data_IF_283792653417
#
_entry.id   IF_283792653417
#
_cell.length_a   1.000
_cell.length_b   1.000
_cell.length_c   1.000
_cell.angle_alpha   90.00
_cell.angle_beta   90.00
_cell.angle_gamma   90.00
#
_symmetry.space_group_name_H-M   'P 1'
#
loop_
_entity.id
_entity.type
_entity.pdbx_description
1 polymer ?
#
# COMPACT_ATOMS: atom_id res chain seq x y z
N UNK A 1 0.44 -3.14 17.40
CA UNK A 1 -0.34 -3.02 16.00
C UNK A 1 -0.37 -1.21 15.29
N UNK A 2 -0.17 -1.72 13.95
CA UNK A 2 -0.30 -0.44 12.89
C UNK A 2 -0.96 -0.32 11.77
N UNK A 3 -1.72 0.57 11.31
CA UNK A 3 -2.28 0.95 10.06
C UNK A 3 -1.53 0.86 8.95
N UNK A 4 -1.18 0.54 7.62
CA UNK A 4 -1.01 0.67 6.80
C UNK A 4 -2.11 0.64 5.70
N UNK A 5 -1.23 1.95 4.75
CA UNK A 5 -2.66 2.51 3.95
C UNK A 5 -1.71 2.80 2.03
N UNK A 6 -1.61 1.38 1.22
CA UNK A 6 -0.96 1.66 0.43
C UNK A 6 -1.65 2.34 -0.78
N UNK A 7 -1.18 3.16 -1.69
CA UNK A 7 -1.83 3.83 -2.88
C UNK A 7 -0.84 3.50 -4.20
N UNK A 8 -1.12 2.69 -4.76
CA UNK A 8 -0.44 2.21 -6.29
C UNK A 8 -0.76 3.25 -7.08
N UNK A 9 -0.35 4.50 -7.56
CA UNK A 9 -0.85 5.48 -8.76
C UNK A 9 -0.46 4.82 -9.75
N UNK A 10 -0.90 4.97 -10.74
CA UNK A 10 -0.74 4.34 -11.60
C UNK A 10 0.15 5.65 -12.70
N UNK A 11 0.85 5.77 -13.80
CA UNK A 11 1.57 6.82 -14.53
C UNK A 11 0.75 7.37 -15.72
N UNK A 12 -0.13 6.26 -16.02
CA UNK A 12 -1.57 6.42 -16.59
C UNK A 12 -2.30 6.80 -16.52
N UNK A 13 -2.90 7.91 -16.11
CA UNK A 13 -4.33 8.05 -15.72
C UNK A 13 -5.75 7.51 -16.45
N UNK A 14 -5.85 7.02 -17.76
CA UNK A 14 -6.34 6.55 -18.30
C UNK A 14 -6.64 4.33 -18.12
N UNK A 15 -5.71 4.12 -17.12
CA UNK A 15 -5.53 2.95 -16.69
C UNK A 15 -7.06 2.48 -15.51
N UNK A 16 -7.52 1.49 -16.09
CA UNK A 16 -8.72 0.99 -15.11
C UNK A 16 -8.58 -0.13 -14.64
N UNK A 17 -9.46 -0.24 -13.76
CA UNK A 17 -9.52 -2.08 -12.84
C UNK A 17 -11.07 -2.64 -13.07
N UNK A 18 -10.94 -3.79 -13.52
CA UNK A 18 -11.52 -4.81 -13.85
C UNK A 18 -11.68 -6.11 -13.11
N UNK A 19 -13.01 -6.64 -13.26
CA UNK A 19 -12.90 -8.16 -13.22
C UNK A 19 -13.72 -8.55 -14.04
N UNK A 20 -13.43 -10.04 -15.21
CA UNK A 20 -13.70 -10.76 -15.71
C UNK A 20 -14.94 -11.25 -15.40
N UNK A 21 -15.41 -12.25 -16.26
CA UNK A 21 -16.51 -13.33 -15.91
C UNK A 21 -16.41 -13.97 -15.00
N UNK A 22 -15.25 -14.66 -14.99
CA UNK A 22 -14.31 -15.43 -13.73
C UNK A 22 -14.14 -15.06 -12.62
N UNK A 23 -14.47 -13.58 -11.96
CA UNK A 23 -13.81 -12.82 -11.65
C UNK A 23 -12.25 -12.83 -10.80
N UNK A 24 -11.78 -12.64 -12.24
CA UNK A 24 -10.32 -12.52 -11.93
C UNK A 24 -9.98 -10.95 -12.56
N UNK A 25 -9.37 -10.22 -11.61
CA UNK A 25 -8.79 -8.93 -12.12
C UNK A 25 -7.67 -8.34 -13.27
N UNK A 26 -8.55 -7.67 -13.50
CA UNK A 26 -7.08 -7.25 -15.04
C UNK A 26 -7.45 -5.64 -14.47
N UNK A 27 -6.40 -5.15 -15.32
CA UNK A 27 -6.13 -3.85 -15.89
C UNK A 27 -6.13 -3.57 -17.40
N UNK A 28 -6.88 -2.37 -17.27
CA UNK A 28 -7.20 -2.36 -19.19
C UNK A 28 -7.20 -0.48 -19.04
N UNK A 29 -6.97 -0.23 -20.67
CA UNK A 29 -6.36 1.40 -21.19
C UNK A 29 -8.30 1.08 -21.42
N UNK A 30 -8.75 2.59 -20.65
CA UNK A 30 -10.20 3.60 -20.85
C UNK A 30 -9.67 4.44 -22.04
N UNK A 31 -9.73 3.89 -23.60
CA UNK A 31 -9.53 4.96 -24.65
C UNK A 31 -10.93 5.57 -25.01
N UNK A 32 -11.76 5.92 -24.23
CA UNK A 32 -13.02 6.54 -24.53
C UNK A 32 -12.52 8.82 -24.86
N UNK A 33 -13.01 8.67 -25.82
CA UNK A 33 -12.72 9.78 -25.94
C UNK A 33 -13.43 11.11 -25.97
N UNK A 34 -14.50 10.74 -25.58
CA UNK A 34 -15.69 12.18 -24.48
C UNK A 34 -14.93 11.92 -23.23
N UNK A 35 -13.56 11.27 -22.52
CA UNK A 35 -13.46 11.23 -20.92
C UNK A 35 -11.80 11.70 -21.07
N UNK A 36 -11.74 12.98 -20.17
CA UNK A 36 -10.62 13.06 -19.60
C UNK A 36 -10.08 12.97 -18.29
N UNK A 37 -9.33 11.61 -18.70
CA UNK A 37 -8.73 11.04 -17.17
C UNK A 37 -7.79 11.64 -16.59
N UNK A 38 -8.25 11.83 -15.28
CA UNK A 38 -6.75 12.54 -14.44
C UNK A 38 -6.25 11.90 -13.45
N UNK A 39 -6.81 11.26 -13.04
CA UNK A 39 -5.98 10.28 -12.00
C UNK A 39 -6.88 8.50 -11.94
N UNK A 40 -5.60 8.00 -12.11
CA UNK A 40 -6.62 6.43 -11.51
C UNK A 40 -5.04 6.01 -10.56
N UNK A 41 -5.82 5.66 -9.46
CA UNK A 41 -5.00 4.13 -8.12
C UNK A 41 -6.00 3.26 -7.74
N UNK A 42 -4.61 2.14 -7.30
CA UNK A 42 -5.44 1.53 -6.32
C UNK A 42 -5.08 1.73 -5.24
N UNK A 43 -5.90 1.38 -4.03
CA UNK A 43 -5.54 1.62 -2.49
C UNK A 43 -5.64 0.02 -1.81
N UNK A 44 -4.97 0.31 -0.96
CA UNK A 44 -5.42 -1.14 -0.05
C UNK A 44 -4.89 -0.53 1.20
N UNK A 45 -6.15 -0.33 2.14
CA UNK A 45 -5.77 -0.85 3.61
C UNK A 45 -5.28 -1.99 4.72
N UNK A 46 -4.50 -1.93 5.28
CA UNK A 46 -3.94 -3.50 6.25
C UNK A 46 -3.76 -2.99 7.71
N UNK A 47 -4.14 -4.06 8.62
CA UNK A 47 -4.13 -3.87 9.78
C UNK A 47 -2.93 -5.08 9.67
N UNK A 48 -1.77 -4.33 10.56
CA UNK A 48 -0.41 -5.01 10.78
C UNK A 48 -0.08 -5.35 12.19
N UNK A 49 0.05 -6.86 12.46
CA UNK A 49 0.89 -7.04 13.39
C UNK A 49 2.07 -7.40 13.57
N UNK A 50 2.92 -6.15 14.41
CA UNK A 50 4.39 -6.43 14.32
C UNK A 50 5.31 -6.66 15.31
N UNK A 51 6.08 -7.78 15.12
CA UNK A 51 6.95 -7.27 16.28
C UNK A 51 8.58 -7.72 15.99
N UNK A 52 9.26 -6.29 16.48
CA UNK A 52 10.42 -5.58 16.13
C UNK A 52 11.11 -5.86 17.57
N UNK A 53 12.03 -6.65 17.86
CA UNK A 53 12.30 -6.65 19.24
C UNK A 53 13.78 -5.57 18.87
N UNK A 54 14.19 -4.40 19.87
CA UNK A 54 15.05 -3.75 19.73
C UNK A 54 16.08 -3.55 20.49
N UNK A 55 17.23 -3.35 20.38
CA UNK A 55 18.63 -3.72 20.68
C UNK A 55 18.63 -2.27 21.30
N UNK A 56 19.36 -1.92 22.24
CA UNK A 56 19.77 -0.34 22.68
C UNK A 56 21.24 -0.39 22.95
N UNK A 57 21.95 0.76 22.17
CA UNK A 57 23.45 0.56 21.73
C UNK A 57 23.62 2.23 22.48
N UNK A 58 23.29 2.84 22.45
CA UNK A 58 23.31 3.69 23.70
C UNK A 58 22.15 3.97 24.74
N UNK A 59 21.71 4.06 25.72
CA UNK A 59 20.98 4.07 26.58
C UNK A 59 20.20 5.73 26.41
N UNK A 60 19.05 5.90 26.45
CA UNK A 60 18.14 6.43 26.21
C UNK A 60 18.17 7.39 24.90
N UNK A 61 19.59 7.62 23.29
CA UNK A 61 19.39 8.12 22.79
C UNK A 61 19.27 7.18 21.37
N UNK A 62 19.91 6.05 21.11
CA UNK A 62 19.93 4.88 20.03
C UNK A 62 20.06 3.88 20.14
N UNK A 63 18.58 3.10 19.30
CA UNK A 63 18.41 1.52 19.39
C UNK A 63 18.33 1.37 18.02
N UNK A 64 18.35 0.34 17.77
CA UNK A 64 18.50 -0.53 16.70
C UNK A 64 17.19 -1.84 16.81
N UNK A 65 15.88 -1.82 15.87
CA UNK A 65 15.51 -2.76 16.10
C UNK A 65 15.14 -3.34 14.72
N UNK A 66 14.73 -4.73 14.76
CA UNK A 66 15.00 -5.70 13.41
C UNK A 66 13.70 -6.55 13.69
N UNK A 67 12.60 -7.03 12.58
CA UNK A 67 11.79 -7.98 13.01
C UNK A 67 10.99 -8.11 12.14
N UNK A 68 9.60 -8.73 12.61
CA UNK A 68 8.65 -9.36 11.02
C UNK A 68 7.47 -8.77 11.31
N UNK A 69 6.57 -8.70 10.27
CA UNK A 69 5.04 -8.18 10.36
C UNK A 69 4.49 -9.14 9.72
N UNK A 70 3.44 -8.98 10.33
CA UNK A 70 2.21 -9.72 9.41
C UNK A 70 0.76 -8.56 9.25
N UNK A 71 0.15 -8.71 8.09
CA UNK A 71 -0.43 -7.87 8.11
C UNK A 71 -2.15 -8.56 7.27
N UNK A 72 -3.14 -7.94 7.46
CA UNK A 72 -4.29 -8.27 6.79
C UNK A 72 -5.06 -7.26 6.30
N UNK A 73 -5.80 -7.76 5.17
CA UNK A 73 -6.25 -6.55 3.87
C UNK A 73 -7.72 -6.24 4.76
N UNK A 74 -8.29 -5.15 4.77
CA UNK A 74 -9.23 -4.90 5.29
C UNK A 74 -10.53 -4.15 3.93
N UNK A 75 -10.05 -4.10 2.54
CA UNK A 75 -10.64 -3.43 1.80
C UNK A 75 -9.71 -3.15 0.72
N UNK A 76 -10.11 -3.00 -0.54
CA UNK A 76 -9.40 -2.70 -1.46
C UNK A 76 -10.21 -1.77 -2.48
N UNK A 77 -9.55 -1.26 -3.09
CA UNK A 77 -10.57 0.38 -3.78
C UNK A 77 -9.79 1.21 -5.07
N UNK A 78 -10.58 0.85 -5.95
CA UNK A 78 -9.83 1.74 -7.41
C UNK A 78 -10.57 2.83 -7.60
N UNK A 79 -9.58 4.22 -7.53
CA UNK A 79 -10.20 5.36 -7.16
C UNK A 79 -9.88 5.94 -8.52
N UNK A 80 -10.79 6.82 -9.35
CA UNK A 80 -10.18 6.90 -10.69
C UNK A 80 -11.10 8.67 -10.51
N UNK A 81 -10.34 9.56 -11.44
CA UNK A 81 -10.74 10.62 -11.10
C UNK A 81 -10.80 11.48 -13.29
N UNK A 82 -11.88 11.69 -13.85
CA UNK A 82 -12.06 12.01 -15.07
C UNK A 82 -12.64 13.35 -14.87
N UNK A 83 -12.76 14.44 -16.06
CA UNK A 83 -13.66 15.16 -16.44
C UNK A 83 -14.68 14.66 -17.68
N UNK A 84 -15.12 14.99 -17.76
CA UNK A 84 -16.37 15.06 -18.82
C UNK A 84 -16.94 16.22 -19.53
N UNK A 85 -18.10 16.37 -20.09
CA UNK A 85 -18.77 17.35 -20.41
C UNK A 85 -19.12 18.72 -19.20
N UNK A 86 -19.64 17.41 -18.15
CA UNK A 86 -20.60 18.51 -17.13
C UNK A 86 -19.77 18.32 -16.19
N UNK A 87 -18.82 18.31 -15.63
CA UNK A 87 -17.53 18.76 -15.00
C UNK A 87 -16.64 17.44 -14.68
N UNK A 88 -16.08 18.13 -13.24
CA UNK A 88 -15.17 16.68 -12.46
C UNK A 88 -15.51 15.85 -11.70
N UNK A 89 -15.77 14.52 -12.63
CA UNK A 89 -16.38 13.31 -11.24
C UNK A 89 -15.40 12.68 -10.92
N UNK A 90 -15.50 11.49 -9.66
CA UNK A 90 -14.75 11.00 -8.59
C UNK A 90 -15.40 9.28 -8.74
N UNK A 91 -15.09 8.17 -9.04
CA UNK A 91 -15.74 7.08 -9.33
C UNK A 91 -14.64 5.69 -7.94
N UNK A 92 -15.70 5.09 -7.74
CA UNK A 92 -14.38 4.33 -6.52
C UNK A 92 -15.37 2.96 -7.13
N UNK A 93 -14.59 1.91 -7.75
CA UNK A 93 -14.89 0.41 -7.54
C UNK A 93 -14.12 -0.24 -6.43
N UNK A 94 -15.10 -1.08 -5.52
CA UNK A 94 -14.35 -1.81 -4.71
C UNK A 94 -13.22 -2.98 -6.06
N UNK A 95 -12.20 -3.11 -4.95
CA UNK A 95 -10.69 -3.93 -5.85
C UNK A 95 -10.32 -5.06 -5.53
N UNK A 96 -10.69 -6.07 -5.48
CA UNK A 96 -10.26 -7.76 -4.93
C UNK A 96 -9.13 -7.93 -5.32
N UNK A 97 -8.26 -7.52 -5.60
CA UNK A 97 -6.94 -8.05 -6.89
C UNK A 97 -5.77 -7.97 -5.51
N UNK A 98 -6.07 -7.23 -4.28
CA UNK A 98 -4.77 -7.24 -3.25
C UNK A 98 -5.08 -8.94 -2.30
N UNK A 99 -3.64 -9.13 -2.61
CA UNK A 99 -3.07 -10.18 -1.18
C UNK A 99 -3.99 -9.93 0.20
N UNK A 100 -4.88 -11.08 0.75
CA UNK A 100 -5.46 -10.97 1.85
C UNK A 100 -4.32 -10.94 3.07
N UNK A 101 -3.52 -11.53 3.14
CA UNK A 101 -2.40 -11.59 3.97
C UNK A 101 -0.98 -10.86 3.52
N UNK A 102 -0.65 -10.17 4.23
CA UNK A 102 0.74 -9.65 3.26
C UNK A 102 1.70 -9.81 4.78
N UNK A 103 2.95 -10.45 4.65
CA UNK A 103 4.20 -10.35 5.70
C UNK A 103 5.43 -9.87 5.00
N UNK A 104 6.47 -9.83 5.92
CA UNK A 104 7.49 -8.99 5.71
C UNK A 104 8.65 -8.74 6.54
N UNK A 105 9.68 -8.28 6.32
CA UNK A 105 10.32 -7.89 7.41
C UNK A 105 10.42 -6.43 7.57
N UNK A 106 11.03 -5.80 9.12
CA UNK A 106 11.29 -4.73 9.24
C UNK A 106 12.27 -4.04 10.34
N UNK A 107 13.13 -3.04 9.88
CA UNK A 107 13.99 -2.80 10.31
C UNK A 107 13.59 -1.28 10.80
N UNK A 108 14.48 -1.08 11.78
CA UNK A 108 14.17 0.57 12.60
C UNK A 108 15.43 0.77 13.35
N UNK A 109 15.53 1.89 12.93
CA UNK A 109 16.45 3.05 14.18
C UNK A 109 15.84 3.95 14.40
N UNK A 110 15.86 3.69 16.45
CA UNK A 110 15.40 4.80 16.84
C UNK A 110 16.29 5.69 17.85
N UNK A 111 15.91 6.84 17.48
CA UNK A 111 16.63 7.90 17.76
C UNK A 111 16.05 8.84 18.59
N UNK A 112 15.77 9.14 19.91
CA UNK A 112 15.62 9.30 21.30
C UNK A 112 13.73 9.73 21.19
N UNK A 113 13.33 10.29 20.07
CA UNK A 113 12.04 11.09 19.64
C UNK A 113 11.59 10.54 18.52
N UNK A 114 12.52 9.94 17.38
CA UNK A 114 12.22 9.83 16.34
C UNK A 114 12.66 8.74 15.87
N UNK A 115 12.20 7.79 15.09
CA UNK A 115 12.67 6.41 14.62
C UNK A 115 12.53 6.19 13.11
N UNK A 116 13.43 5.93 12.28
CA UNK A 116 13.57 5.82 11.18
C UNK A 116 13.06 4.35 11.13
N UNK A 117 12.08 4.11 10.15
CA UNK A 117 12.06 2.55 9.69
C UNK A 117 11.67 2.04 7.98
N UNK A 118 12.09 0.90 7.87
CA UNK A 118 11.84 0.63 6.23
C UNK A 118 11.61 -0.69 6.79
N UNK A 119 10.19 -1.23 5.59
CA UNK A 119 10.08 -2.40 5.51
C UNK A 119 9.58 -2.91 4.50
N UNK A 120 10.15 -4.53 4.12
CA UNK A 120 9.99 -5.23 2.87
C UNK A 120 9.51 -6.29 2.69
N UNK A 121 8.30 -6.27 1.83
CA UNK A 121 7.24 -7.22 1.68
C UNK A 121 7.78 -8.57 1.34
N UNK A 122 7.76 -9.49 2.17
CA UNK A 122 8.15 -10.95 1.14
C UNK A 122 7.12 -11.20 0.54
N UNK A 123 5.22 -11.36 0.76
CA UNK A 123 4.90 -11.23 0.13
C UNK A 123 4.11 -10.50 -1.04
N UNK A 124 3.82 -10.45 -2.49
CA UNK A 124 2.96 -10.10 -3.14
C UNK A 124 2.20 -9.24 -2.84
N UNK A 125 2.04 -7.84 -3.61
CA UNK A 125 0.89 -6.75 -2.75
C UNK A 125 -0.28 -7.17 -4.01
N UNK A 126 -0.45 -8.11 -4.99
CA UNK A 126 -1.40 -8.33 -5.73
C UNK A 126 -1.31 -10.09 -5.92
N UNK A 127 -2.89 -10.61 -5.83
CA UNK A 127 -3.54 -11.48 -6.39
C UNK A 127 -4.13 -11.55 -7.72
N UNK A 128 -3.67 -12.32 -8.78
CA UNK A 128 -4.08 -12.53 -9.95
C UNK A 128 -4.21 -11.13 -10.61
N UNK A 129 -3.38 -10.50 -10.26
CA UNK A 129 -3.91 -8.88 -11.12
C UNK A 129 -2.79 -9.38 -12.13
N UNK A 130 -3.42 -8.83 -13.29
CA UNK A 130 -2.89 -9.60 -14.84
C UNK A 130 -3.47 -7.39 -15.75
N UNK A 131 -2.38 -7.13 -16.44
CA UNK A 131 -2.54 -6.12 -17.63
C UNK A 131 -1.80 -7.38 -19.11
N UNK A 132 -2.55 -7.02 -20.02
CA UNK A 132 -1.87 -6.80 -21.27
C UNK A 132 -1.46 -8.24 -21.31
N UNK A 133 -2.55 -9.43 -20.45
CA UNK A 133 -2.37 -10.56 -20.43
C UNK A 133 -1.01 -11.11 -19.41
N UNK A 134 -0.35 -10.27 -18.76
CA UNK A 134 1.17 -10.29 -18.25
C UNK A 134 0.22 -10.02 -16.55
N UNK A 135 1.19 -11.07 -15.56
CA UNK A 135 0.61 -11.26 -14.55
C UNK A 135 1.75 -10.11 -13.73
N UNK A 136 0.99 -9.15 -12.74
CA UNK A 136 1.79 -8.01 -12.49
C UNK A 136 2.09 -8.73 -11.03
N UNK A 137 3.54 -8.48 -10.44
CA UNK A 137 4.08 -9.42 -9.32
C UNK A 137 4.99 -8.40 -8.66
N UNK A 138 4.69 -7.60 -7.51
CA UNK A 138 5.29 -6.33 -6.62
C UNK A 138 5.53 -6.69 -5.68
N UNK A 139 6.47 -6.36 -4.97
CA UNK A 139 6.91 -6.71 -3.39
C UNK A 139 7.34 -5.11 -3.21
N UNK A 140 6.48 -4.48 -2.12
CA UNK A 140 6.58 -3.13 -1.68
C UNK A 140 7.75 -2.84 -0.79
N UNK A 141 8.47 -2.04 -0.83
CA UNK A 141 9.05 -1.11 -0.23
C UNK A 141 8.53 -0.38 0.04
N UNK A 142 8.85 0.18 1.92
CA UNK A 142 8.18 1.45 2.63
C UNK A 142 9.28 1.98 3.12
N UNK A 143 9.47 2.97 3.23
CA UNK A 143 10.46 3.99 3.85
C UNK A 143 9.47 4.76 4.96
N UNK A 144 9.63 4.98 6.02
CA UNK A 144 9.22 6.04 7.22
C UNK A 144 9.50 6.55 8.25
N UNK A 145 8.69 7.58 8.57
CA UNK A 145 9.59 8.19 10.36
C UNK A 145 8.06 7.69 11.53
N UNK A 146 9.07 7.59 12.31
CA UNK A 146 7.79 7.78 13.61
C UNK A 146 8.21 8.33 14.36
N UNK A 147 7.58 9.06 15.35
CA UNK A 147 7.47 10.11 16.55
C UNK A 147 7.26 9.37 17.67
N UNK A 148 8.14 9.07 18.74
CA UNK A 148 7.31 9.01 19.99
C UNK A 148 7.17 10.13 20.97
N UNK A 149 6.13 10.15 21.35
CA UNK A 149 5.93 11.92 22.26
C UNK A 149 5.95 11.08 23.44
N UNK A 150 6.65 11.78 24.29
CA UNK A 150 7.23 11.68 25.62
C UNK A 150 5.95 11.93 26.27
N UNK A 151 6.14 10.57 27.57
CA UNK A 151 5.17 10.34 28.76
C UNK A 151 5.22 9.07 28.57
N UNK A 152 5.86 7.97 28.09
CA UNK A 152 5.04 6.27 27.99
C UNK A 152 6.80 5.89 28.27
N UNK A 153 7.61 6.02 28.89
CA UNK A 153 8.89 5.49 29.11
C UNK A 153 9.24 5.79 30.99
N UNK A 154 8.65 4.82 31.70
CA UNK A 154 8.84 4.49 32.97
C UNK A 154 10.40 3.58 32.59
#
# INVERSE_FOLDING_TARGET
>A
ISFTWFNFKFSEPSVRYATDSLHQPYLFYDTNPDISYTKSKLSAPYINFELCPTFVIVPKYLSIGVGGYVGYNIGGRNKFKYITNGGKEKDHIKASCFEAFRYGVKAEINLRYIAFYATYDLSKAFNNLTAESKQINVNPICFGLKFTLIGLRR
#
